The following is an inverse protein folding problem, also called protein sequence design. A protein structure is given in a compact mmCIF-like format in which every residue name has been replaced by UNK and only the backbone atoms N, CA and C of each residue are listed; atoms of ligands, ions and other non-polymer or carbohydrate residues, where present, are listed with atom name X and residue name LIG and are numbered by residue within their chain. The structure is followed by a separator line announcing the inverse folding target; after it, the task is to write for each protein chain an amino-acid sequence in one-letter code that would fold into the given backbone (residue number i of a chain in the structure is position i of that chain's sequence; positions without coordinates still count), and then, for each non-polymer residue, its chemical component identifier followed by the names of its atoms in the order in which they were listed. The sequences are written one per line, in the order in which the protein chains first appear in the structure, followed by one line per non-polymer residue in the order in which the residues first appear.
data_IF_177677276627
#
_entry.id   IF_177677276627
#
_cell.length_a   1.000
_cell.length_b   1.000
_cell.length_c   1.000
_cell.angle_alpha   90.00
_cell.angle_beta   90.00
_cell.angle_gamma   90.00
#
_symmetry.space_group_name_H-M   'P 1'
#
loop_
_entity.id
_entity.type
_entity.pdbx_description
1 polymer ?
#
# COMPACT_ATOMS: atom_id res chain seq x y z
N UNK A 1 5.77 -10.81 -7.12
CA UNK A 1 5.12 -9.68 -7.31
C UNK A 1 4.39 -9.60 -5.88
N UNK A 2 4.72 -8.85 -5.10
CA UNK A 2 4.83 -7.00 -5.36
C UNK A 2 4.93 -5.80 -4.63
N UNK A 3 6.54 -6.58 -3.82
CA UNK A 3 7.31 -5.38 -2.92
C UNK A 3 7.94 -4.15 -3.75
N UNK A 4 7.68 -3.93 -5.17
CA UNK A 4 8.46 -3.26 -5.45
C UNK A 4 7.44 -1.74 -5.15
N UNK A 5 5.92 -2.08 -5.25
CA UNK A 5 5.47 -0.89 -4.78
C UNK A 5 5.19 -0.26 -3.50
N UNK A 6 5.15 -1.25 -2.71
CA UNK A 6 5.48 -1.03 -1.27
C UNK A 6 6.29 -0.49 -0.84
N UNK A 7 7.94 -0.90 -1.41
CA UNK A 7 9.05 -0.16 -1.65
C UNK A 7 9.01 1.48 -1.90
N UNK A 8 8.11 1.75 -2.90
CA UNK A 8 8.51 2.87 -3.66
C UNK A 8 7.22 3.49 -2.78
N UNK A 9 6.36 3.40 -1.94
CA UNK A 9 5.57 3.87 -1.05
C UNK A 9 6.39 4.35 0.18
N UNK A 10 7.28 3.17 0.51
CA UNK A 10 7.62 3.60 1.73
C UNK A 10 8.75 4.97 2.04
N UNK A 11 9.75 4.44 0.45
CA UNK A 11 10.70 5.26 0.05
C UNK A 11 10.34 6.94 -0.22
N UNK A 12 8.72 7.11 -0.72
CA UNK A 12 8.61 8.78 -0.61
C UNK A 12 7.83 8.79 0.65
N UNK A 13 7.60 8.25 1.77
CA UNK A 13 7.33 8.48 3.12
C UNK A 13 8.23 8.96 4.26
N UNK A 14 9.58 8.41 3.85
CA UNK A 14 10.42 8.67 4.21
C UNK A 14 11.47 9.94 3.71
N UNK A 15 10.95 10.68 2.94
CA UNK A 15 11.59 11.82 2.41
C UNK A 15 10.31 12.92 3.14
N UNK A 16 8.96 12.54 3.64
CA UNK A 16 8.40 13.63 3.96
C UNK A 16 8.67 13.85 5.58
N UNK A 17 8.98 12.69 6.03
CA UNK A 17 9.24 12.48 7.14
C UNK A 17 10.38 13.66 7.89
N UNK A 18 10.15 14.11 8.82
CA UNK A 18 10.85 14.86 9.41
C UNK A 18 11.73 14.11 10.61
N UNK A 19 13.12 14.62 11.00
CA UNK A 19 13.79 13.94 11.94
C UNK A 19 12.78 13.58 13.18
N UNK A 20 11.90 14.71 13.70
CA UNK A 20 11.37 14.96 15.17
C UNK A 20 9.79 13.33 14.75
N UNK A 21 9.52 13.69 13.55
CA UNK A 21 9.10 12.25 12.90
C UNK A 21 9.28 11.10 13.42
N UNK A 22 10.45 10.74 12.60
CA UNK A 22 11.17 9.84 12.72
C UNK A 22 11.43 9.43 14.09
N UNK A 23 11.78 10.29 14.98
CA UNK A 23 11.99 9.94 16.16
C UNK A 23 10.65 9.11 17.13
N UNK A 24 9.89 9.98 16.69
CA UNK A 24 8.61 9.83 17.22
C UNK A 24 7.56 8.47 16.88
N UNK A 25 8.29 8.10 15.46
CA UNK A 25 8.08 6.44 14.95
C UNK A 25 8.68 5.47 14.97
N UNK A 26 9.88 5.77 15.71
CA UNK A 26 10.56 5.17 16.22
C UNK A 26 10.40 4.67 18.02
N UNK A 27 10.18 5.70 18.84
CA UNK A 27 9.52 5.26 19.79
C UNK A 27 8.45 4.48 20.16
N UNK A 28 7.29 5.18 19.09
CA UNK A 28 5.98 4.25 19.09
C UNK A 28 5.62 2.34 18.49
N UNK A 29 7.07 2.72 17.26
CA UNK A 29 6.90 1.29 16.75
C UNK A 29 8.21 0.59 17.05
N UNK A 30 8.16 0.97 17.96
CA UNK A 30 10.26 0.19 18.56
C UNK A 30 9.56 -0.80 19.04
N UNK A 31 8.90 -0.95 19.55
CA UNK A 31 8.42 -1.98 20.73
C UNK A 31 8.36 -3.58 19.79
N UNK A 32 8.44 -3.41 18.88
CA UNK A 32 7.76 -4.53 17.50
C UNK A 32 9.29 -5.02 16.87
N UNK A 33 10.47 -4.46 17.47
CA UNK A 33 11.35 -4.41 16.10
C UNK A 33 12.72 -5.12 17.39
N UNK A 34 13.82 -5.62 16.51
CA UNK A 34 14.86 -5.72 17.07
C UNK A 34 15.31 -4.49 17.82
N UNK A 35 16.43 -4.31 19.14
CA UNK A 35 16.59 -2.86 19.64
C UNK A 35 17.39 -2.02 18.71
N UNK A 36 18.46 -2.99 17.63
CA UNK A 36 19.50 -2.08 17.24
C UNK A 36 18.62 -1.43 16.17
N UNK A 37 17.21 -1.54 15.47
CA UNK A 37 16.67 -0.83 14.72
C UNK A 37 16.06 0.67 15.50
N UNK A 38 14.75 -0.35 16.67
CA UNK A 38 14.43 0.63 17.56
C UNK A 38 15.21 1.64 17.88
N UNK A 39 16.68 1.99 17.92
CA UNK A 39 17.47 3.19 18.95
C UNK A 39 18.51 3.66 17.39
N UNK A 40 17.57 3.57 16.51
CA UNK A 40 18.23 4.01 15.23
C UNK A 40 17.53 4.89 14.18
N UNK A 41 17.20 6.01 14.74
CA UNK A 41 15.69 7.17 14.21
C UNK A 41 16.52 7.79 12.83
N UNK A 42 17.69 7.14 12.06
CA UNK A 42 17.95 7.97 10.71
C UNK A 42 17.31 7.20 9.53
N UNK A 43 17.74 8.16 8.63
CA UNK A 43 17.07 7.47 7.31
C UNK A 43 17.29 6.25 6.95
N UNK A 44 18.40 5.14 7.41
CA UNK A 44 18.65 4.34 7.30
C UNK A 44 17.81 3.62 8.50
N UNK A 45 17.55 3.83 9.45
CA UNK A 45 17.41 3.04 10.20
C UNK A 45 15.81 3.12 10.07
N UNK A 46 15.12 4.03 9.80
CA UNK A 46 13.78 4.45 9.47
C UNK A 46 13.53 3.28 8.12
N UNK A 47 14.00 3.20 7.63
CA UNK A 47 14.45 1.74 6.23
C UNK A 47 13.89 0.37 6.80
N UNK A 48 14.79 0.31 7.85
CA UNK A 48 15.43 -1.02 8.22
C UNK A 48 13.89 -1.50 9.66
N UNK A 49 13.38 -0.33 9.97
CA UNK A 49 12.00 -0.37 10.75
C UNK A 49 10.55 -1.11 9.68
N UNK A 50 11.20 -0.25 8.87
CA UNK A 50 9.77 -0.60 7.66
C UNK A 50 9.96 -2.29 6.86
N UNK A 51 11.33 -2.43 6.61
CA UNK A 51 11.53 -3.86 6.40
C UNK A 51 11.28 -4.69 7.46
N UNK A 52 11.73 -4.30 8.40
CA UNK A 52 11.41 -5.33 9.83
C UNK A 52 10.02 -5.50 10.06
N UNK A 53 8.74 -4.53 9.87
CA UNK A 53 7.74 -4.75 10.18
C UNK A 53 6.93 -5.42 9.32
N UNK A 54 7.27 -5.22 7.67
CA UNK A 54 6.79 -6.24 6.76
C UNK A 54 7.35 -7.57 6.97
N UNK A 55 8.34 -7.76 6.94
CA UNK A 55 9.21 -9.19 7.25
C UNK A 55 8.16 -10.32 8.10
N UNK A 56 7.88 -9.18 9.24
CA UNK A 56 6.80 -9.43 10.45
C UNK A 56 5.04 -9.62 10.39
N UNK A 57 4.80 -9.63 9.12
CA UNK A 57 3.81 -9.51 8.81
C UNK A 57 2.33 -8.57 9.31
N UNK A 58 3.45 -7.49 9.80
CA UNK A 58 2.91 -5.96 10.29
C UNK A 58 2.19 -5.29 9.64
N UNK A 59 2.97 -4.98 8.36
CA UNK A 59 2.77 -4.41 7.21
C UNK A 59 2.15 -5.07 5.86
N UNK A 60 1.38 -4.91 5.16
CA UNK A 60 1.72 -5.46 3.99
C UNK A 60 1.15 -4.99 2.57
N UNK A 61 1.17 -5.17 0.97
CA UNK A 61 0.96 -4.26 0.50
C UNK A 61 -0.43 -4.03 0.13
N UNK A 62 -0.91 -4.31 0.58
CA UNK A 62 -2.73 -4.60 0.46
C UNK A 62 -3.66 -3.95 1.52
N UNK A 63 -2.69 -3.20 2.81
CA UNK A 63 -3.32 -3.06 3.64
C UNK A 63 -2.29 -2.23 4.66
N UNK A 64 -2.41 -0.94 4.64
CA UNK A 64 -1.68 0.62 5.04
C UNK A 64 -1.90 0.78 6.60
N UNK A 65 -3.18 0.11 7.09
CA UNK A 65 -4.24 0.54 7.93
C UNK A 65 -2.96 0.37 9.39
N UNK A 66 -2.49 -0.10 9.79
CA UNK A 66 -1.16 0.11 10.75
C UNK A 66 -0.45 0.67 10.48
N UNK A 67 -0.10 1.29 9.57
CA UNK A 67 0.95 2.46 9.12
C UNK A 67 0.28 3.74 9.14
N UNK A 68 -0.95 3.84 9.11
CA UNK A 68 -2.08 5.11 8.92
C UNK A 68 -2.17 5.33 10.48
N UNK A 69 -2.39 3.91 11.28
CA UNK A 69 -2.80 4.41 12.71
C UNK A 69 -1.53 4.92 13.15
N UNK A 70 -0.48 4.65 13.02
CA UNK A 70 0.83 4.58 13.91
C UNK A 70 1.29 6.04 13.85
N UNK A 71 0.67 6.65 11.89
CA UNK A 71 1.40 7.99 11.93
C UNK A 71 0.20 8.84 12.39
N UNK A 72 -1.32 8.58 12.20
CA UNK A 72 -2.26 9.23 13.03
C UNK A 72 -1.89 9.97 14.78
N UNK A 73 -1.24 8.69 15.02
CA UNK A 73 -0.95 8.63 16.59
C UNK A 73 -0.01 9.72 16.96
N UNK A 74 1.18 9.53 16.06
CA UNK A 74 2.64 10.36 16.22
C UNK A 74 1.91 11.64 15.49
N UNK A 75 0.99 12.16 15.17
CA UNK A 75 0.69 13.65 14.56
C UNK A 75 1.13 13.61 12.97
N UNK A 76 1.37 12.76 12.52
CA UNK A 76 2.11 12.89 11.39
C UNK A 76 1.17 12.83 10.15
N UNK A 77 0.81 13.44 10.00
CA UNK A 77 -0.88 13.32 9.06
C UNK A 77 -0.71 13.84 7.86
N UNK A 78 0.35 14.22 7.17
CA UNK A 78 0.96 14.09 5.80
C UNK A 78 1.18 13.05 5.45
N UNK A 79 2.12 12.20 6.23
CA UNK A 79 2.04 10.40 5.87
C UNK A 79 1.01 9.90 5.86
N UNK A 80 0.23 9.88 7.20
CA UNK A 80 -1.14 9.56 6.71
C UNK A 80 -1.88 9.46 5.88
N UNK A 81 -1.88 10.92 5.19
CA UNK A 81 -2.69 11.26 4.31
C UNK A 81 -2.31 10.30 2.98
N UNK A 82 -0.83 10.59 2.38
CA UNK A 82 -0.09 9.84 1.58
C UNK A 82 -0.72 8.26 1.69
N UNK A 83 -0.53 7.74 2.40
CA UNK A 83 -1.17 6.44 2.49
C UNK A 83 -2.36 5.95 1.98
N UNK A 84 -3.29 6.92 3.17
CA UNK A 84 -4.47 7.11 2.86
C UNK A 84 -4.77 7.04 1.05
N UNK A 85 -3.87 7.91 0.63
CA UNK A 85 -4.25 8.50 -1.05
C UNK A 85 -3.85 7.22 -2.21
N UNK A 86 -3.05 6.23 -1.38
CA UNK A 86 -2.38 5.05 -2.14
C UNK A 86 -2.63 4.44 -1.84
N UNK A 87 -3.66 3.70 -0.65
CA UNK A 87 -4.80 2.40 -0.78
C UNK A 87 -6.14 3.03 -1.58
N UNK A 88 -6.59 4.20 -2.08
CA UNK A 88 -7.71 4.08 -2.71
C UNK A 88 -7.35 4.35 -4.34
N UNK A 89 -5.54 4.60 -4.36
CA UNK A 89 -5.85 4.56 -6.18
C UNK A 89 -5.09 2.79 -6.50
N UNK A 90 -5.18 2.14 -5.32
CA UNK A 90 -5.11 0.79 -5.14
C UNK A 90 -6.76 0.13 -5.55
N UNK A 91 -7.09 0.78 -5.40
CA UNK A 91 -8.91 -0.01 -5.31
C UNK A 91 -9.49 0.17 -7.30
N UNK A 92 -8.73 1.46 -7.34
CA UNK A 92 -9.45 2.05 -8.74
C UNK A 92 -8.44 1.60 -9.60
N UNK A 93 -7.47 1.08 -9.94
CA UNK A 93 -6.64 0.33 -10.32
C UNK A 93 -7.44 -1.08 -10.68
N UNK A 94 -7.78 -2.04 -9.86
CA UNK A 94 -8.35 -3.23 -9.67
C UNK A 94 -9.91 -2.95 -10.50
N UNK A 95 -10.58 -1.59 -10.52
CA UNK A 95 -11.66 -1.61 -11.22
C UNK A 95 -11.51 -1.54 -12.92
N UNK A 96 -11.02 -1.34 -13.18
CA UNK A 96 -10.41 -0.76 -14.77
C UNK A 96 -10.23 -2.17 -15.42
N UNK A 97 -9.65 -3.18 -14.69
CA UNK A 97 -9.79 -4.89 -15.47
C UNK A 97 -10.79 -5.31 -15.44
N UNK A 98 -11.55 -5.43 -15.43
CA UNK A 98 -12.83 -5.80 -15.27
C UNK A 98 -13.87 -5.37 -16.28
N UNK A 99 -13.67 -4.37 -17.12
CA UNK A 99 -14.20 -3.79 -17.74
C UNK A 99 -14.22 -4.36 -19.70
N UNK A 100 -13.39 -5.14 -19.80
CA UNK A 100 -13.10 -5.53 -21.05
C UNK A 100 -13.43 -7.08 -21.71
N UNK A 101 -14.59 -7.36 -20.44
CA UNK A 101 -15.03 -8.41 -21.26
C UNK A 101 -16.83 -8.28 -22.09
N UNK A 102 -16.44 -8.24 -23.38
CA UNK A 102 -16.86 -7.62 -23.66
C UNK A 102 -18.33 -8.16 -24.20
N UNK A 103 -19.46 -7.96 -23.66
CA UNK A 103 -20.99 -8.21 -24.13
C UNK A 103 -20.67 -7.89 -25.50
N UNK A 104 -21.09 -9.00 -26.59
CA UNK A 104 -21.85 -9.10 -27.82
C UNK A 104 -22.63 -10.54 -27.80
N UNK A 105 -23.82 -9.90 -27.24
CA UNK A 105 -25.27 -10.80 -27.37
C UNK A 105 -25.78 -10.86 -28.41
N UNK A 106 -25.55 -11.38 -30.11
CA UNK A 106 -25.89 -11.43 -31.57
C UNK A 106 -27.29 -12.53 -31.38
N UNK A 107 -28.24 -12.28 -31.05
CA UNK A 107 -29.76 -12.82 -31.53
C UNK A 107 -30.10 -12.55 -32.84
N UNK A 108 -30.49 -13.36 -33.60
CA UNK A 108 -30.86 -13.51 -35.01
C UNK A 108 -30.19 -14.23 -36.04
N UNK A 109 -30.55 -14.87 -36.92
CA UNK A 109 -31.80 -15.13 -37.48
C UNK A 109 -32.26 -16.56 -38.54
N UNK A 110 -33.11 -17.49 -38.11
CA UNK A 110 -33.11 -18.71 -38.90
C UNK A 110 -33.56 -18.95 -40.51
N UNK A 111 -32.58 -19.78 -40.90
CA UNK A 111 -32.51 -20.07 -42.30
C UNK A 111 -33.28 -21.73 -42.25
N UNK A 112 -34.37 -20.96 -43.04
CA UNK A 112 -35.65 -22.39 -43.21
C UNK A 112 -34.75 -22.73 -44.91
N UNK A 113 -34.64 -24.02 -44.98
CA UNK A 113 -34.06 -24.54 -45.89
C UNK A 113 -35.67 -25.19 -46.80
N UNK A 114 -35.71 -24.74 -47.84
CA UNK A 114 -36.84 -24.87 -48.76
C UNK A 114 -36.61 -25.91 -49.42
N UNK A 115 -37.56 -27.42 -49.67
CA UNK A 115 -38.13 -28.54 -50.51
C UNK A 115 -37.16 -28.50 -51.72
N UNK A 116 -36.74 -30.08 -52.59
CA UNK A 116 -37.52 -30.31 -53.41
C UNK A 116 -37.09 -32.02 -53.29
#
# INVERSE_FOLDING_TARGET
MDSVRLRAIILNLQDRLSNDDRKRLHFYLGNDVPRRIRDDPTLDGTLDLMDSLFDQDNINEHDFSYLIEAFDHIRCFDAAKLLKESDRLAICQSQVNKSDAGSDRIPGNGIALESD
#
